data_IF_596395889007
#
_entry.id   IF_596395889007
#
_cell.length_a   1.000
_cell.length_b   1.000
_cell.length_c   1.000
_cell.angle_alpha   90.00
_cell.angle_beta   90.00
_cell.angle_gamma   90.00
#
_symmetry.space_group_name_H-M   'P 1'
#
loop_
_entity.id
_entity.type
_entity.pdbx_description
1 polymer ?
#
# COMPACT_ATOMS: atom_id res chain seq x y z
N UNK A 1 -9.84 -3.98 -6.08
CA UNK A 1 -9.84 -2.68 -5.42
C UNK A 1 -10.04 -1.38 -6.50
N UNK A 2 -11.10 -0.73 -5.89
CA UNK A 2 -11.86 0.34 -6.18
C UNK A 2 -11.13 1.48 -6.10
N UNK A 3 -11.37 2.91 -6.71
CA UNK A 3 -10.45 3.95 -6.63
C UNK A 3 -10.63 4.82 -5.33
N UNK A 4 -12.01 4.42 -5.01
CA UNK A 4 -12.77 5.17 -3.57
C UNK A 4 -12.03 3.94 -2.35
N UNK A 5 -11.31 2.61 -2.56
CA UNK A 5 -10.89 1.91 -1.71
C UNK A 5 -9.06 2.32 -1.62
N UNK A 6 -8.67 2.53 -2.36
CA UNK A 6 -7.34 3.04 -3.28
C UNK A 6 -7.14 4.22 -2.32
N UNK A 7 -7.67 5.01 -2.39
CA UNK A 7 -7.60 6.74 -1.48
C UNK A 7 -8.03 6.43 -0.42
N UNK A 8 -8.65 5.79 0.25
CA UNK A 8 -8.88 5.65 2.11
C UNK A 8 -7.86 4.93 2.12
N UNK A 9 -7.10 4.12 1.84
CA UNK A 9 -5.73 3.37 2.02
C UNK A 9 -4.95 4.17 2.09
N UNK A 10 -4.74 5.43 0.94
CA UNK A 10 -3.42 6.34 1.06
C UNK A 10 -3.46 7.80 2.11
N UNK A 11 -4.95 7.84 1.95
CA UNK A 11 -5.21 8.43 3.49
C UNK A 11 -4.61 8.00 4.55
N UNK A 12 -5.03 6.89 4.89
CA UNK A 12 -4.95 5.99 6.65
C UNK A 12 -3.19 5.91 6.59
N UNK A 13 -2.60 5.39 5.42
CA UNK A 13 -1.42 5.62 5.98
C UNK A 13 -0.33 6.54 5.90
N UNK A 14 -0.68 7.84 4.93
CA UNK A 14 -0.63 9.20 5.37
C UNK A 14 -0.74 9.43 7.27
N UNK A 15 -1.82 9.56 7.29
CA UNK A 15 -2.31 9.81 8.70
C UNK A 15 -1.68 8.79 9.83
N UNK A 16 -1.56 7.74 9.63
CA UNK A 16 -0.78 6.60 10.54
C UNK A 16 0.68 6.96 10.70
N UNK A 17 1.12 7.35 9.51
CA UNK A 17 2.71 7.54 9.70
C UNK A 17 2.77 9.19 9.70
N UNK A 18 2.29 10.14 9.39
CA UNK A 18 1.93 11.26 9.64
C UNK A 18 3.51 11.46 8.43
N UNK A 19 2.55 11.53 7.31
CA UNK A 19 3.92 11.39 6.20
C UNK A 19 3.28 11.64 4.86
N UNK A 20 2.69 12.47 4.25
CA UNK A 20 2.03 13.01 3.39
C UNK A 20 2.45 12.55 2.04
N UNK A 21 3.96 12.17 1.87
CA UNK A 21 5.00 11.55 0.54
C UNK A 21 4.46 10.54 0.06
N UNK A 22 3.15 9.80 0.97
CA UNK A 22 2.96 8.63 0.54
C UNK A 22 1.85 8.72 -0.32
N UNK A 23 2.15 7.60 -1.37
CA UNK A 23 0.99 6.65 -2.22
C UNK A 23 0.96 5.74 -3.27
N UNK A 24 -0.49 5.56 -3.01
CA UNK A 24 -0.75 4.30 -3.48
C UNK A 24 -1.49 3.84 -3.96
N UNK A 25 -1.09 3.22 -5.16
CA UNK A 25 -1.10 3.23 -6.88
C UNK A 25 -1.60 2.00 -7.35
N UNK A 26 -2.36 1.77 -8.35
CA UNK A 26 -3.00 0.71 -8.57
C UNK A 26 -2.04 -0.07 -9.72
N UNK A 27 -2.15 -1.21 -9.68
CA UNK A 27 -1.60 -2.31 -10.42
C UNK A 27 -2.26 -2.84 -11.98
N UNK A 28 -1.54 -2.34 -12.91
CA UNK A 28 -2.28 -2.25 -14.20
C UNK A 28 -2.69 -3.59 -14.64
N UNK A 29 -2.04 -4.96 -13.43
CA UNK A 29 -2.96 -5.90 -14.13
C UNK A 29 -3.38 -6.66 -13.27
N UNK A 30 -3.61 -6.52 -11.97
CA UNK A 30 -3.92 -7.06 -10.30
C UNK A 30 -4.89 -5.89 -9.78
N UNK A 31 -5.95 -6.96 -9.43
CA UNK A 31 -7.29 -6.05 -8.80
C UNK A 31 -7.75 -6.00 -7.19
N UNK A 32 -6.72 -6.98 -6.96
CA UNK A 32 -6.72 -7.44 -5.66
C UNK A 32 -5.46 -6.76 -4.98
N UNK A 33 -4.66 -5.81 -5.56
CA UNK A 33 -3.70 -5.29 -4.65
C UNK A 33 -3.44 -3.63 -5.41
N UNK A 34 -2.50 -3.30 -4.63
CA UNK A 34 -1.77 -1.99 -5.02
C UNK A 34 -0.72 -1.83 -4.27
N UNK A 35 0.49 -0.97 -5.06
CA UNK A 35 1.42 -1.03 -4.88
C UNK A 35 1.54 0.55 -3.68
N UNK A 36 2.62 0.27 -2.88
CA UNK A 36 2.77 1.60 -1.90
C UNK A 36 4.14 2.10 -2.07
N UNK A 37 4.28 3.68 -2.46
CA UNK A 37 5.04 4.38 -3.09
C UNK A 37 5.74 5.29 -1.61
N UNK A 38 7.35 5.82 -1.41
CA UNK A 38 7.60 7.21 -0.42
C UNK A 38 8.41 7.54 -1.51
N UNK A 39 8.08 9.02 -1.42
CA UNK A 39 8.96 9.90 -2.71
C UNK A 39 9.54 9.21 -3.56
N UNK A 40 8.50 8.62 -5.05
CA UNK A 40 8.94 7.74 -5.77
C UNK A 40 9.39 6.37 -5.96
N UNK A 41 9.73 6.20 -4.35
CA UNK A 41 10.26 4.76 -4.09
C UNK A 41 9.40 3.61 -3.80
N UNK A 42 9.45 2.52 -4.41
CA UNK A 42 8.50 1.18 -3.90
C UNK A 42 8.88 0.49 -2.61
N UNK A 43 7.72 0.72 -1.88
CA UNK A 43 7.97 0.48 -0.57
C UNK A 43 7.48 -0.74 -0.26
N UNK A 44 6.41 -1.25 -1.01
CA UNK A 44 5.12 -2.67 -0.35
C UNK A 44 4.35 -2.34 -1.14
N UNK A 45 3.14 -3.52 -0.91
CA UNK A 45 2.22 -3.90 -1.73
C UNK A 45 1.28 -4.20 -0.33
N UNK A 46 -0.08 -3.40 -0.95
CA UNK A 46 -1.25 -3.90 -0.25
C UNK A 46 -1.84 -4.95 -0.83
N UNK A 47 -2.53 -6.04 -0.40
CA UNK A 47 -3.55 -7.31 -0.74
C UNK A 47 -4.90 -6.17 0.06
N UNK A 48 -5.94 -6.94 -0.58
CA UNK A 48 -7.45 -6.78 -0.38
C UNK A 48 -7.48 -8.18 0.52
N UNK A 49 -7.96 -8.34 1.20
CA UNK A 49 -8.60 -9.64 1.22
C UNK A 49 -9.82 -9.18 1.89
N UNK A 50 -11.47 -10.56 1.38
CA UNK A 50 -12.53 -10.31 1.13
C UNK A 50 -13.26 -11.76 1.74
N UNK A 51 -12.77 -12.53 2.62
CA UNK A 51 -13.24 -13.70 2.93
C UNK A 51 -14.34 -13.01 4.41
N UNK A 52 -15.42 -13.62 4.43
CA UNK A 52 -16.52 -14.28 4.99
C UNK A 52 -17.09 -13.16 5.37
N UNK A 53 -17.49 -11.79 4.60
CA UNK A 53 -18.03 -10.39 4.52
C UNK A 53 -17.10 -9.93 5.16
N UNK A 54 -16.00 -9.76 5.71
CA UNK A 54 -15.16 -8.78 6.02
C UNK A 54 -14.14 -8.98 4.93
N UNK A 55 -13.90 -7.45 5.11
CA UNK A 55 -12.94 -6.51 4.03
C UNK A 55 -11.73 -5.84 5.11
N UNK A 56 -10.55 -6.97 5.16
CA UNK A 56 -8.99 -6.54 5.41
C UNK A 56 -8.36 -6.43 4.97
N UNK A 57 -7.35 -5.57 4.88
CA UNK A 57 -6.27 -5.19 3.69
C UNK A 57 -4.86 -5.57 4.92
N UNK A 58 -4.23 -6.63 3.59
CA UNK A 58 -2.49 -6.61 4.07
C UNK A 58 -1.67 -5.85 3.64
N UNK A 59 -0.67 -5.15 4.31
CA UNK A 59 0.55 -4.51 3.86
C UNK A 59 1.72 -5.06 4.42
N UNK A 60 2.44 -5.27 2.97
CA UNK A 60 3.47 -6.03 2.93
C UNK A 60 4.57 -5.38 2.49
N UNK A 61 5.51 -4.94 3.47
CA UNK A 61 7.11 -4.06 2.91
C UNK A 61 7.89 -5.18 3.03
N UNK A 62 8.66 -5.95 2.10
CA UNK A 62 10.19 -6.46 2.04
C UNK A 62 11.19 -5.18 2.22
N UNK A 63 12.15 -5.53 3.27
CA UNK A 63 13.40 -4.92 3.68
C UNK A 63 14.93 -6.09 3.64
N UNK A 64 15.39 -5.50 2.99
CA UNK A 64 16.68 -6.36 2.20
C UNK A 64 17.75 -5.42 2.89
N UNK A 65 18.65 -6.54 3.20
CA UNK A 65 19.72 -5.90 3.76
C UNK A 65 20.78 -4.97 3.30
N UNK A 66 20.44 -4.70 1.97
CA UNK A 66 20.94 -3.59 1.06
C UNK A 66 20.00 -2.39 1.84
N UNK A 67 19.35 -2.18 2.07
CA UNK A 67 18.56 -1.37 2.24
C UNK A 67 18.53 -0.76 3.57
N UNK A 68 19.43 -1.56 4.40
CA UNK A 68 19.83 -0.79 5.55
C UNK A 68 21.00 -0.74 5.46
N UNK A 69 21.64 -0.65 4.77
CA UNK A 69 23.62 -0.53 4.75
C UNK A 69 23.42 1.09 4.01
N UNK A 70 22.61 1.96 4.07
CA UNK A 70 22.77 3.41 4.10
C UNK A 70 24.42 3.78 5.15
#
# INVERSE_FOLDING_TARGET
>A
MTPAETKALEKYLRKTFSLEAIEVKKRQKKQDSVEVFVKEEFVGVIYKDDEDNEVSYQFQMAILEDDLKE
#
